data_IF_557229808669
#
_entry.id   IF_557229808669
#
_cell.length_a   1.000
_cell.length_b   1.000
_cell.length_c   1.000
_cell.angle_alpha   90.00
_cell.angle_beta   90.00
_cell.angle_gamma   90.00
#
_symmetry.space_group_name_H-M   'P 1'
#
loop_
_entity.id
_entity.type
_entity.pdbx_description
1 polymer ?
#
# COMPACT_ATOMS: atom_id res chain seq x y z
N UNK A 1 5.31 -8.88 15.50
CA UNK A 1 6.43 -9.57 14.88
C UNK A 1 7.85 -9.47 15.57
N UNK A 2 8.61 -10.65 15.36
CA UNK A 2 9.59 -10.37 15.96
C UNK A 2 10.64 -9.95 14.80
N UNK A 3 11.47 -9.02 15.31
CA UNK A 3 12.28 -8.21 14.71
C UNK A 3 13.50 -9.68 13.49
N UNK A 4 13.42 -9.74 12.79
CA UNK A 4 14.08 -10.43 11.80
C UNK A 4 15.29 -10.16 10.93
N UNK A 5 16.91 -10.52 10.92
CA UNK A 5 17.87 -10.31 10.19
C UNK A 5 17.50 -10.83 8.64
N UNK A 6 17.22 -10.72 7.25
CA UNK A 6 17.29 -11.10 6.21
C UNK A 6 18.17 -10.67 5.37
N UNK A 7 18.71 -11.28 4.36
CA UNK A 7 19.66 -10.52 3.21
C UNK A 7 18.87 -10.73 2.04
N UNK A 8 18.97 -9.35 1.30
CA UNK A 8 18.34 -9.29 -0.06
C UNK A 8 19.01 -9.77 -1.13
N UNK A 9 17.81 -11.05 -1.97
CA UNK A 9 18.18 -11.99 -2.86
C UNK A 9 18.18 -11.05 -4.24
N UNK A 10 18.09 -10.09 -4.38
CA UNK A 10 17.64 -9.01 -5.54
C UNK A 10 17.62 -7.54 -5.38
N UNK A 11 18.10 -6.86 -6.19
CA UNK A 11 17.87 -5.66 -5.72
C UNK A 11 16.16 -5.20 -5.46
N UNK A 12 16.19 -4.67 -4.72
CA UNK A 12 15.12 -4.29 -3.85
C UNK A 12 14.32 -3.14 -3.75
N UNK A 13 13.40 -2.47 -4.74
CA UNK A 13 12.75 -1.32 -4.57
C UNK A 13 11.96 -1.18 -2.86
N UNK A 14 11.93 -0.04 -2.52
CA UNK A 14 11.52 0.55 -1.05
C UNK A 14 10.95 1.80 -1.27
N UNK A 15 10.98 2.45 -0.15
CA UNK A 15 10.57 3.81 0.19
C UNK A 15 10.81 4.24 1.31
N UNK A 16 11.30 5.08 1.75
CA UNK A 16 11.55 5.83 2.87
C UNK A 16 10.72 6.06 3.71
N UNK A 17 10.71 5.74 5.11
CA UNK A 17 9.54 6.25 6.12
C UNK A 17 9.90 7.61 6.80
N UNK A 18 9.08 8.43 6.71
CA UNK A 18 7.69 8.38 6.44
C UNK A 18 7.64 9.57 5.43
N UNK A 19 9.00 9.67 4.64
CA UNK A 19 8.20 10.97 3.63
C UNK A 19 7.96 9.62 2.34
N UNK A 20 8.35 8.61 1.95
CA UNK A 20 7.89 7.64 0.25
C UNK A 20 9.08 8.12 -0.26
N UNK A 21 9.94 8.28 -0.24
CA UNK A 21 11.11 8.57 -1.21
C UNK A 21 11.51 7.13 -1.56
N UNK A 22 11.12 7.04 -3.13
CA UNK A 22 11.92 5.99 -3.80
C UNK A 22 13.67 5.69 -3.56
N UNK A 23 13.60 4.55 -3.03
CA UNK A 23 15.22 4.18 -2.91
C UNK A 23 15.34 2.67 -3.34
N UNK A 24 16.43 2.20 -3.74
CA UNK A 24 16.71 0.66 -4.08
C UNK A 24 17.95 0.18 -2.71
N UNK A 25 17.49 -0.73 -2.35
CA UNK A 25 18.09 -1.91 -1.90
C UNK A 25 18.97 -2.50 -2.36
N UNK A 26 20.39 -2.46 -2.57
CA UNK A 26 20.90 -3.59 -3.18
C UNK A 26 20.78 -4.67 -2.45
N UNK A 27 21.07 -5.87 -3.83
CA UNK A 27 21.27 -7.14 -3.46
C UNK A 27 22.44 -7.40 -2.46
N UNK A 28 22.30 -8.53 -1.85
CA UNK A 28 22.99 -8.91 -0.72
C UNK A 28 23.19 -8.15 0.51
N UNK A 29 22.41 -7.06 0.67
CA UNK A 29 22.39 -6.24 1.82
C UNK A 29 21.70 -6.79 3.23
N UNK A 30 22.39 -6.59 3.93
CA UNK A 30 21.50 -7.02 5.83
C UNK A 30 20.54 -6.09 6.12
N UNK A 31 19.28 -6.29 5.94
CA UNK A 31 18.17 -5.40 6.38
C UNK A 31 17.09 -6.13 7.61
N UNK A 32 16.93 -5.64 8.50
CA UNK A 32 16.21 -6.01 9.49
C UNK A 32 14.48 -5.98 9.49
N UNK A 33 14.08 -6.98 9.19
CA UNK A 33 12.62 -6.38 9.38
C UNK A 33 11.85 -6.09 10.41
N UNK A 34 11.38 -5.30 11.03
CA UNK A 34 10.46 -4.97 11.98
C UNK A 34 9.11 -4.75 12.04
N UNK A 35 8.59 -4.76 11.35
CA UNK A 35 7.17 -5.09 10.95
C UNK A 35 6.55 -5.63 9.74
N UNK A 36 5.55 -6.84 9.82
CA UNK A 36 4.94 -7.47 8.73
C UNK A 36 3.34 -7.09 8.78
N UNK A 37 2.90 -6.41 8.32
CA UNK A 37 1.81 -6.12 8.06
C UNK A 37 0.68 -6.07 7.26
N UNK A 38 -0.40 -6.65 6.67
CA UNK A 38 -0.74 -6.74 5.41
C UNK A 38 -0.34 -6.78 3.93
N UNK A 39 0.61 -7.09 3.93
CA UNK A 39 1.39 -7.41 2.26
C UNK A 39 2.13 -6.16 2.05
N UNK A 40 2.89 -5.81 3.45
CA UNK A 40 3.72 -5.05 3.01
C UNK A 40 4.84 -5.08 4.31
N UNK A 41 6.12 -4.89 4.57
CA UNK A 41 7.28 -4.89 5.34
C UNK A 41 8.01 -3.42 5.56
N UNK A 42 7.69 -3.43 6.95
CA UNK A 42 8.86 -2.26 6.82
C UNK A 42 10.16 -2.79 7.84
N UNK A 43 11.39 -2.28 7.10
CA UNK A 43 12.60 -2.42 7.65
C UNK A 43 13.49 -1.37 7.50
N UNK A 44 14.39 -1.74 8.90
CA UNK A 44 15.67 -1.28 8.47
C UNK A 44 16.98 -1.45 8.00
N UNK A 45 17.81 -0.22 7.35
CA UNK A 45 18.72 -0.04 6.21
C UNK A 45 19.87 0.65 6.63
N UNK A 46 20.96 0.27 6.90
CA UNK A 46 21.89 1.47 6.80
C UNK A 46 21.83 2.62 8.42
N UNK A 47 20.51 2.08 9.15
CA UNK A 47 20.46 3.43 9.80
C UNK A 47 18.90 4.06 9.18
N UNK A 48 18.69 3.41 8.18
CA UNK A 48 17.17 4.10 7.58
C UNK A 48 15.79 3.08 8.21
N UNK A 49 14.45 3.75 8.13
CA UNK A 49 13.61 2.70 8.05
C UNK A 49 13.10 3.13 6.31
N UNK A 50 12.66 1.67 5.84
CA UNK A 50 11.67 1.77 4.84
C UNK A 50 11.07 0.90 4.62
N UNK A 51 9.99 1.24 3.41
CA UNK A 51 8.79 0.25 3.39
C UNK A 51 9.17 -0.62 2.11
N UNK A 52 8.82 -1.85 2.12
CA UNK A 52 8.88 -2.73 1.36
C UNK A 52 7.42 -2.73 0.72
N UNK A 53 7.18 -2.68 0.10
CA UNK A 53 6.35 -3.53 -1.04
C UNK A 53 5.66 -5.24 -0.95
N UNK A 54 4.62 -6.02 -0.68
CA UNK A 54 4.35 -7.02 -0.47
C UNK A 54 4.83 -8.18 -1.81
N UNK A 55 4.41 -6.77 -3.45
CA UNK A 55 4.93 -7.78 -4.51
C UNK A 55 6.19 -7.48 -4.92
N UNK A 56 7.35 -6.94 -3.73
CA UNK A 56 8.94 -7.46 -4.02
C UNK A 56 9.60 -8.39 -3.02
N UNK A 57 8.83 -8.75 -2.16
CA UNK A 57 8.46 -9.66 -1.05
C UNK A 57 9.45 -10.78 -1.52
N UNK A 58 9.66 -11.25 -2.49
CA UNK A 58 10.76 -11.95 -2.84
C UNK A 58 12.25 -11.86 -2.40
N UNK A 59 12.41 -10.38 -2.98
CA UNK A 59 13.98 -9.64 -2.39
C UNK A 59 14.11 -9.79 -1.00
N UNK A 60 12.93 -10.21 -0.26
CA UNK A 60 13.32 -10.29 1.26
C UNK A 60 13.48 -11.71 1.71
N UNK A 61 13.36 -12.81 0.46
CA UNK A 61 13.52 -14.27 0.62
C UNK A 61 11.75 -14.76 1.57
N UNK A 62 10.52 -14.20 1.07
CA UNK A 62 9.74 -14.31 1.40
C UNK A 62 8.70 -15.19 -0.43
N UNK A 63 7.51 -14.95 -0.25
CA UNK A 63 6.52 -15.49 -1.29
C UNK A 63 6.42 -13.78 -1.35
N UNK A 64 6.33 -13.45 -2.94
CA UNK A 64 5.96 -12.08 -3.22
C UNK A 64 4.29 -12.25 -3.53
N UNK A 65 3.88 -11.05 -3.22
CA UNK A 65 2.30 -10.65 -3.46
C UNK A 65 2.09 -10.95 -4.76
N UNK A 66 1.43 -11.48 -5.69
CA UNK A 66 1.22 -11.61 -7.42
C UNK A 66 -0.31 -11.13 -7.66
N UNK A 67 -0.52 -10.38 -8.45
CA UNK A 67 -1.77 -10.30 -8.79
C UNK A 67 -1.88 -11.21 -10.21
N UNK A 68 -3.15 -12.02 -10.64
CA UNK A 68 -3.32 -12.55 -11.62
C UNK A 68 -4.28 -11.70 -12.66
N UNK A 69 -3.43 -10.22 -13.32
CA UNK A 69 -4.40 -9.18 -14.22
C UNK A 69 -3.62 -9.43 -15.19
N UNK A 70 -4.38 -9.83 -15.95
CA UNK A 70 -4.51 -9.83 -17.13
C UNK A 70 -4.22 -8.01 -18.17
N UNK A 71 -3.36 -7.95 -18.96
CA UNK A 71 -3.53 -6.57 -19.13
C UNK A 71 -4.53 -6.80 -20.31
N UNK A 72 -5.40 -5.20 -19.94
CA UNK A 72 -6.83 -4.70 -21.19
C UNK A 72 -6.16 -4.83 -22.56
N UNK A 73 -7.13 -5.39 -23.54
CA UNK A 73 -6.21 -5.66 -24.83
C UNK A 73 -6.25 -4.10 -25.72
N UNK A 74 -7.34 -3.37 -24.76
CA UNK A 74 -7.14 -1.99 -25.61
C UNK A 74 -5.97 -0.74 -25.08
N UNK A 75 -5.27 -0.93 -24.15
CA UNK A 75 -3.98 -0.28 -23.49
C UNK A 75 -4.73 0.58 -22.26
N UNK A 76 -6.40 0.53 -22.34
CA UNK A 76 -6.90 1.04 -20.99
C UNK A 76 -6.62 0.54 -19.63
N UNK A 77 -7.07 1.30 -18.18
CA UNK A 77 -7.07 1.23 -17.45
C UNK A 77 -8.40 0.16 -16.88
N UNK A 78 -7.74 -0.84 -16.17
CA UNK A 78 -9.24 -1.96 -15.37
C UNK A 78 -10.33 -1.44 -14.35
N UNK A 79 -10.76 -0.66 -14.18
CA UNK A 79 -11.70 -0.45 -13.05
C UNK A 79 -11.19 -1.72 -11.71
N UNK A 80 -11.39 -2.68 -12.24
CA UNK A 80 -11.84 -3.83 -11.36
C UNK A 80 -10.46 -4.04 -10.99
N UNK A 81 -9.41 -4.42 -11.82
CA UNK A 81 -7.84 -4.04 -11.26
C UNK A 81 -7.58 -2.95 -10.07
N UNK A 82 -8.03 -2.23 -10.66
CA UNK A 82 -7.62 -0.71 -9.48
C UNK A 82 -8.37 -1.12 -8.29
N UNK A 83 -9.48 -1.46 -8.27
CA UNK A 83 -10.05 -2.03 -6.85
C UNK A 83 -9.40 -3.15 -6.12
N UNK A 84 -9.11 -4.27 -6.89
CA UNK A 84 -8.33 -5.35 -5.90
C UNK A 84 -7.53 -4.77 -5.57
N UNK A 85 -6.49 -4.00 -6.14
CA UNK A 85 -5.01 -3.55 -5.95
C UNK A 85 -5.66 -2.90 -4.51
N UNK A 86 -6.70 -1.56 -4.69
CA UNK A 86 -6.44 -1.27 -3.37
C UNK A 86 -7.25 -2.23 -2.36
N UNK A 87 -7.90 -3.08 -2.23
CA UNK A 87 -8.30 -4.36 -1.78
C UNK A 87 -7.17 -5.02 -1.00
N UNK A 88 -6.11 -4.99 -1.21
CA UNK A 88 -4.79 -5.34 -1.09
C UNK A 88 -3.73 -4.21 -0.07
N UNK A 89 -4.21 -2.94 0.42
CA UNK A 89 -3.71 -2.53 1.18
C UNK A 89 -4.15 -2.32 1.93
N UNK A 90 -3.18 -2.62 3.21
CA UNK A 90 -3.80 -2.29 4.62
C UNK A 90 -3.31 -1.05 5.22
N UNK A 91 -4.65 -1.00 6.06
CA UNK A 91 -3.83 0.43 6.98
C UNK A 91 -2.84 -0.02 8.14
N UNK A 92 -2.01 0.96 8.52
CA UNK A 92 -0.44 0.37 9.43
C UNK A 92 -0.87 -0.17 10.77
N UNK A 93 -1.95 0.41 11.37
CA UNK A 93 -2.72 0.83 12.58
C UNK A 93 -3.58 -0.34 12.82
N UNK A 94 -4.94 -0.76 11.77
CA UNK A 94 -5.69 -1.33 11.93
C UNK A 94 -5.49 -2.66 11.13
N UNK A 95 -5.49 -4.15 11.23
CA UNK A 95 -5.47 -4.73 9.95
C UNK A 95 -6.39 -5.32 9.30
N UNK A 96 -6.88 -4.28 8.90
CA UNK A 96 -7.96 -4.12 7.99
C UNK A 96 -7.58 -3.44 6.41
N UNK A 97 -7.90 -3.81 5.24
CA UNK A 97 -7.53 -3.11 4.26
C UNK A 97 -8.61 -1.95 3.74
N UNK A 98 -7.89 -0.87 3.10
CA UNK A 98 -8.58 1.03 3.07
C UNK A 98 -9.95 0.36 2.45
N UNK A 99 -10.52 -0.46 1.81
CA UNK A 99 -11.56 -0.36 1.23
C UNK A 99 -12.70 -0.74 1.91
N UNK A 100 -12.21 -1.82 2.73
CA UNK A 100 -13.06 -2.39 4.03
C UNK A 100 -13.32 -1.24 5.13
N UNK A 101 -12.15 -0.18 5.47
CA UNK A 101 -12.30 0.60 6.27
C UNK A 101 -12.85 1.56 5.75
N UNK A 102 -13.15 1.99 4.98
CA UNK A 102 -13.95 3.20 4.09
C UNK A 102 -13.12 4.25 4.33
N UNK A 103 -11.60 3.92 3.79
CA UNK A 103 -10.50 5.53 3.61
C UNK A 103 -11.01 5.62 2.60
N UNK A 104 -11.56 5.15 1.26
CA UNK A 104 -11.41 5.59 -0.41
C UNK A 104 -12.64 5.94 -0.15
N UNK A 105 -12.57 7.25 -0.59
CA UNK A 105 -13.47 8.24 -1.30
C UNK A 105 -14.03 8.63 -2.46
N UNK A 106 -12.92 8.14 -2.98
CA UNK A 106 -13.37 8.23 -4.38
C UNK A 106 -12.00 7.69 -5.59
N UNK A 107 -12.24 7.21 -6.53
CA UNK A 107 -11.15 6.86 -7.31
C UNK A 107 -12.01 7.09 -8.85
N UNK A 108 -10.70 7.84 -9.12
CA UNK A 108 -11.28 8.60 -10.90
C UNK A 108 -9.85 8.24 -11.84
N UNK A 109 -10.37 7.36 -12.99
CA UNK A 109 -9.46 7.36 -14.00
C UNK A 109 -9.34 7.73 -15.16
N UNK A 110 -8.36 9.02 -15.71
CA UNK A 110 -8.20 9.36 -16.64
C UNK A 110 -7.10 8.81 -17.99
N UNK A 111 -7.93 8.15 -18.27
CA UNK A 111 -7.59 7.13 -19.63
C UNK A 111 -6.50 7.19 -20.87
N UNK A 112 -7.10 8.75 -21.24
CA UNK A 112 -5.99 9.70 -21.90
C UNK A 112 -4.43 9.92 -21.20
N UNK A 113 -4.94 10.14 -19.99
CA UNK A 113 -3.05 10.04 -19.51
C UNK A 113 -2.89 8.56 -18.88
N UNK A 114 -3.71 7.72 -18.88
CA UNK A 114 -3.24 6.25 -18.14
C UNK A 114 -3.07 6.98 -16.32
N UNK A 115 -3.66 7.86 -15.63
CA UNK A 115 -3.43 8.37 -14.26
C UNK A 115 -4.91 7.61 -13.18
N UNK A 116 -4.75 7.06 -12.24
CA UNK A 116 -5.36 6.70 -11.02
C UNK A 116 -5.57 7.81 -10.39
N UNK A 117 -6.29 8.62 -9.96
CA UNK A 117 -6.73 9.70 -8.81
C UNK A 117 -7.47 8.66 -7.67
N UNK A 118 -6.53 9.13 -6.43
CA UNK A 118 -7.50 8.64 -5.44
C UNK A 118 -7.72 9.77 -4.52
N UNK A 119 -9.05 9.53 -3.97
CA UNK A 119 -9.36 10.33 -3.36
C UNK A 119 -9.52 9.79 -1.50
N UNK A 120 -8.97 9.90 -0.47
CA UNK A 120 -8.61 9.22 0.49
C UNK A 120 -8.59 9.95 1.91
N UNK A 121 -9.18 9.19 3.10
CA UNK A 121 -8.82 9.53 4.17
C UNK A 121 -8.18 8.73 5.27
N UNK A 122 -7.76 9.31 6.36
CA UNK A 122 -7.35 8.75 7.55
C UNK A 122 -8.23 8.51 8.59
N UNK A 123 -7.48 7.38 9.71
CA UNK A 123 -8.57 6.66 10.69
C UNK A 123 -8.43 8.27 12.05
N UNK A 124 -7.36 8.73 11.63
CA UNK A 124 -6.75 9.96 13.09
C UNK A 124 -5.95 10.86 11.74
N UNK A 125 -6.87 11.57 11.77
CA UNK A 125 -5.44 12.97 11.16
C UNK A 125 -4.84 13.29 12.00
N UNK A 126 -3.70 14.23 11.12
CA UNK A 126 -2.16 14.59 11.24
C UNK A 126 -1.68 12.87 12.13
N UNK A 127 -1.79 11.79 11.55
CA UNK A 127 -1.51 10.50 11.55
C UNK A 127 0.00 10.73 11.29
N UNK A 128 1.18 10.15 11.93
CA UNK A 128 2.18 10.55 10.90
C UNK A 128 2.64 9.50 10.51
N UNK A 129 1.86 8.08 10.42
CA UNK A 129 1.83 6.98 9.47
C UNK A 129 0.98 7.05 8.23
N UNK A 130 0.57 8.42 7.95
CA UNK A 130 -0.47 9.06 6.69
C UNK A 130 0.66 8.97 5.46
N UNK A 131 1.71 9.85 5.41
CA UNK A 131 2.80 9.68 4.11
C UNK A 131 2.99 8.26 4.02
N UNK A 132 2.94 7.58 4.85
CA UNK A 132 3.16 5.95 4.41
C UNK A 132 2.70 4.93 4.03
N UNK A 133 0.97 5.38 4.46
CA UNK A 133 0.15 4.48 3.50
C UNK A 133 -0.39 5.63 1.81
N UNK A 134 0.11 6.32 2.32
CA UNK A 134 0.06 7.39 0.72
C UNK A 134 0.66 6.63 0.03
N UNK A 135 2.14 6.09 0.02
CA UNK A 135 3.04 5.99 -0.78
C UNK A 135 2.90 4.29 -1.01
N UNK A 136 2.18 3.44 0.24
CA UNK A 136 1.85 1.90 -0.29
C UNK A 136 0.71 2.21 -1.32
N UNK A 137 -0.36 2.42 -1.10
CA UNK A 137 -1.55 2.99 -2.33
C UNK A 137 -0.84 3.40 -3.59
N UNK A 138 0.17 4.22 -3.73
CA UNK A 138 1.00 4.95 -5.09
C UNK A 138 1.50 3.59 -5.35
N UNK A 139 2.36 2.80 -4.64
CA UNK A 139 3.24 1.70 -5.23
C UNK A 139 2.41 0.38 -5.68
N UNK A 140 1.20 0.01 -5.00
CA UNK A 140 0.60 -0.64 -5.12
C UNK A 140 -0.07 -0.86 -6.42
N UNK A 141 -0.61 0.55 -6.33
CA UNK A 141 -1.43 1.05 -8.28
C UNK A 141 -0.54 1.02 -9.36
N UNK A 142 0.91 1.42 -9.09
CA UNK A 142 1.55 1.24 -10.38
C UNK A 142 1.67 0.36 -10.67
N UNK A 143 1.35 -1.20 -10.02
CA UNK A 143 1.31 -2.34 -10.70
C UNK A 143 0.43 -2.77 -11.16
N UNK A 144 -0.60 -1.99 -11.24
CA UNK A 144 -2.16 -2.70 -11.96
C UNK A 144 -1.50 -2.15 -13.51
N UNK A 145 -2.24 -3.35 -14.88
CA UNK A 145 -1.58 -2.89 -15.65
C UNK A 145 -1.95 -1.36 -16.56
N UNK A 146 -1.62 -1.00 -17.56
CA UNK A 146 -1.62 0.12 -18.16
C UNK A 146 -1.52 1.73 -17.25
N UNK A 147 -1.23 1.56 -15.93
CA UNK A 147 -1.00 3.00 -14.94
C UNK A 147 0.26 3.05 -14.94
N UNK A 148 0.22 4.54 -16.00
CA UNK A 148 1.38 5.43 -16.04
C UNK A 148 1.53 6.24 -14.87
N UNK A 149 0.88 6.65 -13.87
CA UNK A 149 0.82 7.62 -12.81
C UNK A 149 -0.34 7.75 -11.64
N UNK A 150 -0.01 7.98 -10.60
CA UNK A 150 -1.00 7.05 -9.24
C UNK A 150 -0.94 8.62 -8.22
N UNK A 151 -2.31 9.27 -8.60
CA UNK A 151 -2.18 10.86 -7.45
C UNK A 151 -3.01 10.22 -6.55
N UNK A 152 -2.78 10.90 -4.98
CA UNK A 152 -3.56 10.50 -3.64
C UNK A 152 -4.10 12.03 -3.19
N UNK A 153 -4.73 12.23 -3.00
CA UNK A 153 -5.36 13.33 -2.14
C UNK A 153 -6.40 12.65 -1.08
N UNK A 154 -5.39 13.31 -0.20
CA UNK A 154 -5.87 13.27 1.90
C UNK A 154 -6.63 14.39 1.81
N UNK A 155 -7.72 13.77 2.45
CA UNK A 155 -9.00 14.67 2.89
C UNK A 155 -10.08 14.13 3.99
N UNK A 156 -9.85 15.10 4.66
CA UNK A 156 -10.34 15.01 6.23
C UNK A 156 -11.95 15.36 6.37
N UNK A 157 -12.38 16.21 5.16
CA UNK A 157 -13.75 16.51 5.93
C UNK A 157 -14.66 16.17 4.57
N UNK A 158 -15.73 14.59 4.24
CA UNK A 158 -16.05 14.62 6.24
C UNK A 158 -15.31 13.47 6.75
N UNK A 159 -14.91 13.84 7.98
CA UNK A 159 -13.85 13.21 8.84
C UNK A 159 -14.31 11.46 8.62
N UNK A 160 -13.25 10.48 8.96
CA UNK A 160 -13.61 9.33 8.80
C UNK A 160 -14.20 9.12 10.43
N UNK A 161 -15.32 8.20 10.62
CA UNK A 161 -15.85 7.26 11.47
C UNK A 161 -16.12 5.30 11.38
N UNK A 162 -16.24 4.90 12.33
CA UNK A 162 -16.64 3.70 12.42
C UNK A 162 -17.71 3.31 11.64
N UNK A 163 -18.32 4.16 11.17
CA UNK A 163 -19.88 4.19 10.72
C UNK A 163 -19.57 3.74 8.89
N UNK A 164 -18.44 4.24 8.35
CA UNK A 164 -18.05 3.45 7.27
C UNK A 164 -16.98 2.08 7.02
N UNK A 165 -16.49 1.57 8.57
CA UNK A 165 -16.26 0.55 8.03
C UNK A 165 -17.82 -0.31 7.30
N UNK A 166 -16.94 -1.32 6.68
CA UNK A 166 -17.90 -2.45 6.12
C UNK A 166 -17.95 -3.42 7.48
N UNK A 167 -19.35 -4.09 7.13
CA UNK A 167 -19.53 -5.22 8.17
C UNK A 167 -18.51 -6.05 9.00
N UNK A 168 -17.80 -6.61 7.81
CA UNK A 168 -16.52 -7.43 7.63
C UNK A 168 -15.57 -6.59 8.35
N UNK A 169 -15.35 -5.94 8.04
CA UNK A 169 -14.26 -5.09 8.90
C UNK A 169 -14.46 -4.53 10.25
N UNK A 170 -16.29 -4.05 10.74
CA UNK A 170 -16.07 -4.43 12.17
C UNK A 170 -15.77 -5.75 12.46
N UNK A 171 -16.61 -6.56 12.07
CA UNK A 171 -16.24 -8.40 12.50
C UNK A 171 -15.07 -8.58 12.76
N UNK A 172 -13.71 -8.30 11.76
CA UNK A 172 -12.49 -8.11 12.27
C UNK A 172 -11.61 -7.61 13.06
N UNK A 173 -11.99 -6.37 13.26
CA UNK A 173 -11.92 -5.45 14.76
C UNK A 173 -12.15 -5.62 15.84
N UNK A 174 -13.55 -6.01 15.78
CA UNK A 174 -14.11 -6.13 16.94
C UNK A 174 -15.01 -4.70 17.20
N UNK A 175 -15.40 -4.04 16.75
CA UNK A 175 -15.64 -2.61 16.71
C UNK A 175 -17.50 -2.67 15.87
N UNK A 176 -18.00 -3.50 16.82
CA UNK A 176 -19.58 -4.02 16.69
C UNK A 176 -20.42 -2.83 16.67
N UNK A 177 -20.36 -1.42 17.10
CA UNK A 177 -20.70 -0.53 17.56
C UNK A 177 -20.87 0.95 16.96
#
# INVERSE_FOLDING_TARGET
MERRMVVTRRDCPARLVPVGTAVTIPRDSFVTITQALGGSYTVTFNGNMARVDGTDADALGFEALEFDFAPPADGRIDEAQVQQALKSVYDPEIPVDIVELGLVYGVAIDQSSRTVRITMTLTVPGCGMGPVLVSDVKYRLSRVPNVQAVEVELVFDPPWSRERMSDEARLETGLFF
#
